data_IF_075287488559
#
_entry.id   IF_075287488559
#
_cell.length_a   1.000
_cell.length_b   1.000
_cell.length_c   1.000
_cell.angle_alpha   90.00
_cell.angle_beta   90.00
_cell.angle_gamma   90.00
#
_symmetry.space_group_name_H-M   'P 1'
#
loop_
_entity.id
_entity.type
_entity.pdbx_description
1 polymer ?
#
# COMPACT_ATOMS: atom_id res chain seq x y z
N UNK A 1 0.67 -1.83 15.75
CA UNK A 1 -0.47 -1.55 14.48
C UNK A 1 0.27 -1.61 13.83
N UNK A 2 0.86 -3.05 13.20
CA UNK A 2 1.92 -3.51 12.37
C UNK A 2 1.47 -2.50 10.92
N UNK A 3 2.37 -1.63 10.02
CA UNK A 3 2.39 -0.82 9.14
C UNK A 3 1.66 -1.52 7.88
N UNK A 4 0.70 -2.09 7.38
CA UNK A 4 0.72 -2.96 6.71
C UNK A 4 1.43 -3.27 5.11
N UNK A 5 1.67 -1.68 5.22
CA UNK A 5 2.50 -1.19 4.12
C UNK A 5 4.12 -1.80 3.82
N UNK A 6 4.51 -1.90 4.73
CA UNK A 6 5.95 -2.43 5.51
C UNK A 6 5.54 -4.10 5.29
N UNK A 7 4.53 -4.42 6.08
CA UNK A 7 4.21 -6.10 5.60
C UNK A 7 4.72 -6.63 4.45
N UNK A 8 3.77 -5.31 3.17
CA UNK A 8 3.37 -5.76 2.13
C UNK A 8 4.71 -5.57 1.54
N UNK A 9 5.77 -4.68 1.65
CA UNK A 9 7.00 -4.20 0.58
C UNK A 9 8.62 -5.70 0.93
N UNK A 10 7.75 -5.85 2.06
CA UNK A 10 8.84 -7.37 3.27
C UNK A 10 8.31 -8.45 2.46
N UNK A 11 6.98 -8.24 1.95
CA UNK A 11 6.35 -9.99 2.11
C UNK A 11 7.29 -10.49 0.46
N UNK A 12 7.35 -11.71 0.55
CA UNK A 12 8.09 -12.36 -0.76
C UNK A 12 6.91 -12.60 -2.04
N UNK A 13 7.84 -12.69 -3.36
CA UNK A 13 6.98 -12.69 -4.80
C UNK A 13 5.73 -14.13 -4.26
N UNK A 14 6.03 -14.82 -3.54
CA UNK A 14 4.96 -16.41 -3.31
C UNK A 14 3.87 -15.10 -2.82
N UNK A 15 4.18 -14.77 -1.41
CA UNK A 15 2.94 -14.16 -0.53
C UNK A 15 2.45 -12.92 -1.26
N UNK A 16 2.89 -12.32 -2.02
CA UNK A 16 2.06 -11.18 -2.80
C UNK A 16 1.69 -11.81 -3.46
N UNK A 17 1.51 -12.72 -4.09
CA UNK A 17 0.55 -13.42 -5.31
C UNK A 17 -0.29 -14.29 -4.50
N UNK A 18 0.05 -14.71 -3.18
CA UNK A 18 -1.33 -15.63 -2.19
C UNK A 18 -2.31 -14.04 -2.08
N UNK A 19 -1.72 -12.94 -1.47
CA UNK A 19 -1.87 -11.59 -1.28
C UNK A 19 -2.51 -11.77 0.68
N UNK A 20 -1.64 -12.59 0.91
CA UNK A 20 -1.35 -12.63 2.52
C UNK A 20 -0.41 -12.92 3.31
N UNK A 21 0.41 -12.38 4.57
CA UNK A 21 0.89 -13.34 4.89
C UNK A 21 0.83 -14.12 6.35
N UNK A 22 1.86 -14.98 6.75
CA UNK A 22 1.43 -15.44 8.38
C UNK A 22 2.36 -14.71 9.35
N UNK A 23 1.66 -14.10 10.25
CA UNK A 23 2.43 -13.32 11.34
C UNK A 23 2.89 -14.84 12.08
N UNK A 24 4.09 -15.37 13.03
CA UNK A 24 4.68 -16.41 13.36
C UNK A 24 4.12 -16.05 15.07
N UNK A 25 4.46 -14.80 15.36
CA UNK A 25 4.06 -14.36 16.92
C UNK A 25 3.07 -14.05 17.55
N UNK A 26 2.36 -13.45 16.66
CA UNK A 26 0.97 -13.40 16.82
C UNK A 26 -0.69 -14.55 16.52
N UNK A 27 0.68 -15.54 15.30
CA UNK A 27 -0.47 -16.67 15.07
C UNK A 27 -1.48 -16.49 14.30
N UNK A 28 -1.39 -14.91 13.52
CA UNK A 28 -2.62 -14.71 12.41
C UNK A 28 -2.19 -14.52 11.00
N UNK A 29 -3.17 -14.48 10.36
CA UNK A 29 -2.81 -14.40 8.88
C UNK A 29 -3.22 -12.95 8.48
N UNK A 30 -2.19 -12.53 8.02
CA UNK A 30 -2.80 -10.86 7.19
C UNK A 30 -2.74 -10.78 6.04
N UNK A 31 -4.08 -10.21 5.72
CA UNK A 31 -4.49 -9.73 4.44
C UNK A 31 -3.75 -8.41 4.03
N UNK A 32 -2.60 -8.68 2.78
CA UNK A 32 -1.62 -7.97 2.35
C UNK A 32 -2.73 -6.52 1.68
N UNK A 33 -3.75 -6.83 1.56
CA UNK A 33 -4.25 -5.77 0.58
C UNK A 33 -4.86 -4.77 1.25
N UNK A 34 -5.81 -5.38 2.53
CA UNK A 34 -6.58 -4.15 3.35
C UNK A 34 -5.67 -4.26 4.91
N UNK A 35 -5.18 -5.22 5.48
CA UNK A 35 -4.46 -5.58 6.78
C UNK A 35 -5.06 -6.26 7.73
N UNK A 36 -6.46 -6.58 6.90
CA UNK A 36 -7.55 -7.53 8.11
C UNK A 36 -6.58 -8.74 8.86
N UNK A 37 -6.90 -8.89 10.15
CA UNK A 37 -6.11 -10.26 10.78
C UNK A 37 -6.86 -11.50 11.13
N UNK A 38 -6.33 -12.30 10.55
CA UNK A 38 -7.15 -13.47 10.85
C UNK A 38 -7.00 -14.82 11.93
N UNK A 39 -6.53 -14.91 13.24
CA UNK A 39 -6.01 -15.67 14.15
C UNK A 39 -6.16 -17.47 13.96
N UNK A 40 -5.22 -17.66 13.70
CA UNK A 40 -4.72 -19.04 13.25
C UNK A 40 -5.94 -20.24 14.88
N UNK A 41 -6.56 -21.17 14.18
CA UNK A 41 -7.56 -22.20 15.04
C UNK A 41 -8.77 -21.50 15.62
N UNK A 42 -9.04 -20.03 15.05
CA UNK A 42 -10.18 -19.61 14.88
C UNK A 42 -10.91 -20.11 13.64
N UNK A 43 -11.89 -20.38 13.74
CA UNK A 43 -13.22 -20.36 12.84
C UNK A 43 -14.03 -19.70 12.53
N UNK A 44 -14.09 -19.28 10.73
CA UNK A 44 -14.89 -18.37 10.52
C UNK A 44 -15.92 -18.64 9.53
N UNK A 45 -16.77 -17.97 9.88
CA UNK A 45 -17.93 -18.12 8.92
C UNK A 45 -18.22 -17.38 7.75
N UNK A 46 -18.29 -17.67 6.11
CA UNK A 46 -19.14 -17.31 5.39
C UNK A 46 -19.73 -18.10 4.71
N UNK A 47 -20.81 -17.67 3.84
CA UNK A 47 -22.06 -17.91 3.01
C UNK A 47 -22.41 -19.35 4.27
N UNK A 48 -22.23 -19.44 5.70
CA UNK A 48 -22.78 -20.38 6.22
C UNK A 48 -22.03 -21.81 6.76
N UNK A 49 -20.55 -21.44 5.49
CA UNK A 49 -19.63 -22.17 5.69
C UNK A 49 -18.70 -22.05 6.75
N UNK A 50 -18.03 -23.07 7.40
CA UNK A 50 -17.63 -22.58 8.15
C UNK A 50 -15.77 -22.62 7.77
N UNK A 51 -14.67 -22.00 8.03
CA UNK A 51 -13.41 -22.23 7.50
C UNK A 51 -12.57 -21.71 8.29
N UNK A 52 -11.19 -22.71 8.59
CA UNK A 52 -10.11 -22.37 9.29
C UNK A 52 -9.59 -21.32 8.51
N UNK A 53 -8.97 -20.36 9.60
CA UNK A 53 -7.98 -18.94 8.84
C UNK A 53 -7.66 -18.59 8.29
N UNK A 54 -6.53 -19.82 7.86
CA UNK A 54 -6.14 -19.96 6.24
C UNK A 54 -6.53 -19.81 5.26
N UNK A 55 -8.07 -20.34 4.82
CA UNK A 55 -9.00 -20.75 4.12
C UNK A 55 -9.98 -19.55 4.01
N UNK A 56 -9.86 -18.48 5.22
CA UNK A 56 -10.93 -17.80 5.40
C UNK A 56 -10.31 -16.38 4.77
N UNK A 57 -8.79 -16.47 4.99
CA UNK A 57 -7.95 -14.70 4.10
C UNK A 57 -7.90 -15.36 3.00
N UNK A 58 -7.98 -16.21 2.26
CA UNK A 58 -8.04 -16.70 0.83
C UNK A 58 -9.13 -16.17 -0.16
N UNK A 59 -10.47 -16.63 0.93
CA UNK A 59 -11.53 -16.39 0.78
C UNK A 59 -12.39 -14.75 0.70
N UNK A 60 -11.44 -13.70 2.07
CA UNK A 60 -11.53 -12.41 1.93
C UNK A 60 -10.86 -11.44 0.45
N UNK A 61 -9.57 -12.68 0.60
CA UNK A 61 -9.09 -11.83 -0.94
C UNK A 61 -9.77 -11.29 -2.18
N UNK A 62 -10.76 -12.82 -1.82
CA UNK A 62 -11.40 -12.71 -3.87
C UNK A 62 -13.07 -12.07 -2.99
N UNK A 63 -13.59 -12.18 -1.58
CA UNK A 63 -14.79 -11.34 -1.60
C UNK A 63 -14.38 -10.24 -1.26
N UNK A 64 -13.72 -9.39 -1.21
CA UNK A 64 -13.25 -7.73 -0.48
C UNK A 64 -12.50 -7.12 -1.65
N UNK A 65 -11.44 -7.94 -2.38
CA UNK A 65 -10.78 -7.25 -3.12
C UNK A 65 -10.88 -7.87 -4.58
N UNK A 66 -11.74 -8.86 -5.12
CA UNK A 66 -12.21 -9.49 -6.87
C UNK A 66 -10.74 -10.39 -6.40
N UNK A 67 -9.18 -9.76 -6.65
CA UNK A 67 -7.89 -11.01 -6.73
C UNK A 67 -7.13 -10.00 -6.25
N UNK A 68 -5.74 -10.25 -5.89
CA UNK A 68 -4.83 -10.04 -5.72
C UNK A 68 -3.97 -9.68 -7.18
N UNK A 69 -4.26 -10.24 -8.06
CA UNK A 69 -3.65 -9.23 -9.02
C UNK A 69 -4.45 -8.22 -9.52
N UNK A 70 -5.79 -8.05 -9.66
CA UNK A 70 -6.75 -6.76 -9.45
C UNK A 70 -5.93 -5.85 -8.80
N UNK A 71 -5.86 -6.01 -7.65
CA UNK A 71 -4.88 -5.35 -6.45
C UNK A 71 -3.78 -4.91 -7.27
N UNK A 72 -2.72 -5.28 -6.90
CA UNK A 72 -1.66 -4.98 -7.72
C UNK A 72 -2.11 -4.19 -9.02
N UNK A 73 -2.38 -5.08 -10.24
CA UNK A 73 -2.68 -4.01 -10.98
C UNK A 73 -2.78 -2.36 -11.52
N UNK A 74 -3.81 -2.27 -10.03
CA UNK A 74 -4.61 -0.93 -9.64
C UNK A 74 -3.78 -0.52 -9.10
N UNK A 75 -2.50 -0.50 -8.67
CA UNK A 75 -1.33 0.00 -8.02
C UNK A 75 -1.04 1.26 -8.57
N UNK A 76 0.00 2.35 -7.60
CA UNK A 76 0.01 3.79 -8.91
C UNK A 76 1.07 3.02 -9.96
N UNK A 77 1.13 3.87 -11.01
CA UNK A 77 2.26 3.82 -12.26
C UNK A 77 3.61 3.76 -11.65
N UNK A 78 3.92 4.30 -10.42
CA UNK A 78 5.10 4.14 -9.52
C UNK A 78 5.86 3.31 -8.66
N UNK A 79 4.87 2.12 -8.16
CA UNK A 79 4.79 1.08 -7.85
C UNK A 79 4.81 -0.36 -9.04
N UNK A 80 3.83 0.00 -9.68
CA UNK A 80 3.55 -1.09 -10.76
C UNK A 80 4.73 -0.86 -12.27
N UNK A 81 5.88 0.39 -12.56
CA UNK A 81 6.17 0.63 -13.27
C UNK A 81 5.42 0.34 -14.98
N UNK A 82 4.20 0.10 -14.71
CA UNK A 82 2.87 -0.10 -15.93
C UNK A 82 2.63 0.81 -16.35
N UNK A 83 2.59 1.25 -17.81
CA UNK A 83 1.32 2.31 -18.23
C UNK A 83 0.07 2.01 -18.35
N UNK A 84 -0.90 2.66 -18.38
CA UNK A 84 -2.43 2.51 -18.60
C UNK A 84 -3.23 1.57 -19.69
N UNK A 85 -1.79 1.86 -20.66
CA UNK A 85 -1.67 0.61 -22.23
C UNK A 85 -1.11 -0.93 -21.60
N UNK A 86 0.01 -0.53 -20.52
CA UNK A 86 0.58 -2.02 -20.48
C UNK A 86 -0.36 -2.62 -19.23
N UNK A 87 -0.55 -2.24 -18.67
CA UNK A 87 -1.92 -2.45 -17.42
C UNK A 87 -3.00 -3.21 -18.29
N UNK A 88 -3.94 -2.67 -19.32
CA UNK A 88 -4.60 -3.09 -20.34
C UNK A 88 -4.11 -4.66 -20.71
N UNK A 89 -2.92 -4.46 -21.38
CA UNK A 89 -2.61 -5.73 -21.94
C UNK A 89 -2.68 -6.41 -20.57
N UNK A 90 -1.96 -6.27 -19.50
CA UNK A 90 -1.48 -7.33 -18.54
C UNK A 90 -2.87 -8.41 -18.19
N UNK A 91 -4.25 -7.19 -18.03
CA UNK A 91 -5.14 -7.77 -17.85
C UNK A 91 -5.66 -8.39 -18.75
N UNK A 92 -5.44 -8.30 -20.55
CA UNK A 92 -6.15 -9.58 -21.48
C UNK A 92 -5.39 -10.32 -21.33
N UNK A 93 -4.09 -10.36 -21.05
CA UNK A 93 -3.05 -11.59 -21.05
C UNK A 93 -3.66 -12.83 -19.98
N UNK A 94 -3.98 -12.39 -18.17
CA UNK A 94 -4.45 -12.73 -17.44
C UNK A 94 -5.99 -13.11 -17.83
N UNK A 95 -6.56 -12.82 -18.56
CA UNK A 95 -7.92 -13.33 -19.19
C UNK A 95 -7.58 -14.42 -20.17
N UNK A 96 -6.67 -14.42 -20.69
CA UNK A 96 -6.27 -15.92 -21.82
C UNK A 96 -6.28 -15.23 -23.33
N UNK A 97 -6.44 -14.05 -22.78
CA UNK A 97 -7.05 -13.32 -24.37
C UNK A 97 -5.92 -14.01 -25.54
N UNK A 98 -6.12 -14.08 -26.78
CA UNK A 98 -5.58 -13.80 -27.98
C UNK A 98 -5.01 -12.64 -28.38
N UNK A 99 -4.14 -12.98 -29.47
CA UNK A 99 -3.64 -11.75 -30.30
C UNK A 99 -4.55 -10.57 -31.22
N UNK A 100 -5.57 -11.71 -31.58
CA UNK A 100 -7.04 -11.36 -32.44
C UNK A 100 -7.73 -11.11 -31.36
N UNK A 101 -8.08 -11.63 -30.39
CA UNK A 101 -9.25 -10.87 -29.38
C UNK A 101 -8.98 -9.73 -28.66
N UNK A 102 -7.40 -9.73 -28.72
CA UNK A 102 -6.86 -8.32 -27.65
C UNK A 102 -6.85 -7.34 -28.70
N UNK A 103 -6.95 -6.76 -30.36
CA UNK A 103 -7.15 -6.33 -30.88
C UNK A 103 -8.70 -5.58 -31.26
N UNK A 104 -9.12 -6.47 -30.95
CA UNK A 104 -11.05 -6.53 -31.25
C UNK A 104 -11.70 -5.35 -30.12
N UNK A 105 -11.09 -6.35 -28.67
CA UNK A 105 -11.22 -5.50 -27.41
C UNK A 105 -10.50 -4.04 -27.54
N UNK A 106 -9.64 -4.09 -27.65
CA UNK A 106 -8.66 -2.64 -27.78
C UNK A 106 -9.57 -1.51 -29.19
N UNK A 107 -10.35 -1.87 -29.63
CA UNK A 107 -10.91 -1.12 -31.31
C UNK A 107 -9.53 -0.64 -31.57
N UNK A 108 -8.31 -1.02 -31.98
CA UNK A 108 -7.59 -0.57 -32.36
C UNK A 108 -5.99 -1.50 -32.31
N UNK A 109 -5.06 -1.04 -33.59
CA UNK A 109 -3.98 -1.70 -33.03
C UNK A 109 -3.61 -2.88 -33.91
N UNK A 110 -2.32 -3.42 -34.10
CA UNK A 110 -2.30 -4.49 -35.09
C UNK A 110 -1.73 -5.89 -34.30
N UNK A 111 -1.79 -6.92 -35.02
CA UNK A 111 -1.35 -8.38 -34.12
C UNK A 111 -0.22 -8.06 -34.11
N UNK A 112 0.77 -7.53 -34.73
CA UNK A 112 1.94 -7.68 -34.59
C UNK A 112 2.23 -6.78 -32.86
N UNK A 113 1.73 -5.56 -32.78
CA UNK A 113 1.57 -4.34 -32.15
C UNK A 113 1.66 -4.87 -30.85
N UNK A 114 0.23 -5.98 -30.52
CA UNK A 114 -0.10 -7.02 -29.41
C UNK A 114 0.96 -7.98 -28.86
N UNK A 115 1.84 -8.52 -29.72
CA UNK A 115 2.69 -9.74 -29.92
C UNK A 115 4.01 -8.78 -29.42
N UNK A 116 4.15 -7.28 -29.83
CA UNK A 116 5.39 -6.72 -29.35
C UNK A 116 5.10 -6.26 -28.17
N UNK A 117 3.96 -5.75 -27.31
CA UNK A 117 3.94 -5.89 -25.88
C UNK A 117 4.09 -6.86 -25.04
N UNK A 118 3.61 -8.49 -25.50
CA UNK A 118 3.59 -9.30 -24.50
C UNK A 118 5.40 -9.87 -25.09
N UNK A 119 6.18 -9.75 -25.86
CA UNK A 119 7.69 -9.87 -25.58
C UNK A 119 8.19 -8.68 -24.70
N UNK A 120 8.21 -7.51 -25.01
CA UNK A 120 8.96 -6.06 -24.13
C UNK A 120 8.00 -6.79 -22.36
N UNK A 121 6.93 -7.08 -22.11
CA UNK A 121 6.76 -7.34 -20.79
C UNK A 121 7.40 -8.18 -20.23
N UNK A 122 7.58 -9.94 -20.90
CA UNK A 122 8.41 -10.66 -20.81
C UNK A 122 9.63 -10.50 -20.40
N UNK A 123 10.68 -10.04 -21.67
CA UNK A 123 11.47 -9.37 -21.25
C UNK A 123 11.76 -8.42 -20.07
N UNK A 124 10.78 -7.54 -19.74
CA UNK A 124 10.99 -6.60 -18.21
C UNK A 124 11.06 -7.62 -17.34
N UNK A 125 10.14 -8.72 -17.03
CA UNK A 125 10.12 -9.79 -15.99
C UNK A 125 11.36 -10.31 -16.27
N UNK A 126 11.92 -10.58 -17.27
CA UNK A 126 13.18 -11.40 -16.56
C UNK A 126 14.05 -10.20 -16.05
N UNK A 127 14.40 -9.24 -16.40
CA UNK A 127 14.69 -8.04 -16.07
C UNK A 127 14.93 -8.00 -14.98
N UNK A 128 13.86 -7.82 -14.32
CA UNK A 128 12.97 -7.87 -12.88
C UNK A 128 13.62 -8.61 -11.77
N UNK A 129 13.89 -10.01 -12.42
CA UNK A 129 13.95 -11.15 -11.75
C UNK A 129 15.31 -11.34 -11.54
N UNK A 130 16.22 -11.14 -12.76
CA UNK A 130 17.67 -10.91 -12.22
C UNK A 130 18.01 -9.55 -11.54
N UNK A 131 17.47 -8.45 -11.42
CA UNK A 131 17.33 -7.56 -11.14
C UNK A 131 17.73 -7.73 -9.12
N UNK A 132 16.26 -7.96 -9.29
CA UNK A 132 15.75 -8.40 -7.76
C UNK A 132 16.88 -9.64 -7.13
N UNK A 133 17.35 -9.83 -8.03
CA UNK A 133 18.33 -11.16 -7.37
C UNK A 133 19.58 -10.59 -7.03
N UNK A 134 20.09 -9.39 -7.82
CA UNK A 134 21.58 -8.78 -7.61
C UNK A 134 21.22 -7.89 -6.55
N UNK A 135 20.19 -7.35 -6.32
CA UNK A 135 19.77 -6.51 -4.84
C UNK A 135 19.96 -6.93 -3.80
N UNK A 136 19.50 -8.32 -3.61
CA UNK A 136 19.35 -8.90 -2.62
C UNK A 136 21.30 -9.87 -1.98
N UNK A 137 21.72 -10.20 -3.37
CA UNK A 137 22.94 -10.42 -2.78
C UNK A 137 23.70 -9.36 -2.45
N UNK A 138 24.00 -8.06 -2.91
CA UNK A 138 24.28 -6.89 -2.73
C UNK A 138 24.53 -6.59 -1.35
N UNK A 139 23.13 -6.92 -0.50
CA UNK A 139 22.23 -6.26 0.40
C UNK A 139 22.77 -7.61 1.60
N UNK A 140 23.20 -8.63 1.67
CA UNK A 140 23.68 -10.14 2.11
C UNK A 140 24.67 -9.32 1.93
N UNK A 141 25.63 -8.76 1.70
CA UNK A 141 27.39 -8.33 1.99
C UNK A 141 27.24 -7.51 2.62
N UNK A 142 26.45 -6.08 2.63
CA UNK A 142 26.49 -5.24 3.39
C UNK A 142 26.13 -5.02 4.84
N UNK A 143 27.08 -4.86 5.45
CA UNK A 143 27.10 -4.67 7.04
C UNK A 143 26.40 -3.06 7.61
N UNK A 144 26.20 -2.23 6.83
CA UNK A 144 25.66 -1.04 7.02
C UNK A 144 24.58 -0.97 5.71
N UNK A 145 23.48 -1.02 5.93
CA UNK A 145 22.30 -1.23 5.70
C UNK A 145 21.77 0.33 6.34
N UNK A 146 21.53 1.33 5.15
CA UNK A 146 20.50 2.49 5.20
C UNK A 146 19.52 2.23 4.90
N UNK A 147 18.21 2.09 5.98
CA UNK A 147 16.86 1.48 6.55
C UNK A 147 16.14 2.50 5.71
N UNK A 148 15.58 2.53 4.63
CA UNK A 148 14.69 3.65 4.25
C UNK A 148 13.43 3.48 4.83
N UNK A 149 12.63 4.42 5.54
CA UNK A 149 11.10 3.95 6.02
C UNK A 149 10.21 3.86 4.53
N UNK A 150 9.26 2.21 4.97
CA UNK A 150 8.58 1.89 3.60
C UNK A 150 7.70 3.08 3.10
N UNK A 151 6.99 3.34 1.67
CA UNK A 151 6.40 4.40 0.92
C UNK A 151 5.15 3.78 1.35
N UNK A 152 4.07 4.07 1.94
CA UNK A 152 2.58 3.78 2.06
C UNK A 152 2.20 3.41 0.60
N UNK A 153 1.14 2.61 0.20
CA UNK A 153 0.80 1.83 -1.34
C UNK A 153 -0.46 3.21 -1.76
N UNK A 154 -0.97 4.01 -1.11
CA UNK A 154 -1.84 4.63 -1.29
C UNK A 154 -1.34 6.17 -1.50
N UNK A 155 0.16 6.02 -1.70
CA UNK A 155 0.92 7.23 -2.10
C UNK A 155 0.53 8.29 -3.48
N UNK A 156 0.14 9.27 -2.92
CA UNK A 156 -0.10 10.02 -4.52
C UNK A 156 0.95 10.62 -5.28
N UNK A 157 2.02 10.70 -4.20
CA UNK A 157 3.02 11.32 -4.75
C UNK A 157 4.77 10.93 -4.51
N UNK A 158 4.56 9.74 -5.36
CA UNK A 158 5.81 9.29 -4.80
C UNK A 158 7.40 10.07 -5.51
N UNK A 159 8.06 11.19 -4.56
CA UNK A 159 9.39 11.69 -5.62
C UNK A 159 10.03 11.33 -4.19
N UNK A 160 11.03 12.68 -4.27
CA UNK A 160 12.52 12.81 -3.33
C UNK A 160 11.79 12.78 -1.73
N UNK A 161 10.42 13.77 -1.52
CA UNK A 161 9.98 13.86 0.12
C UNK A 161 9.60 12.41 0.89
N UNK A 162 9.78 11.15 -0.20
CA UNK A 162 9.87 9.35 0.57
C UNK A 162 11.13 8.86 1.09
N UNK A 163 11.86 10.01 0.19
CA UNK A 163 13.77 8.91 0.39
C UNK A 163 14.11 9.54 2.26
N UNK A 164 13.36 8.81 2.84
CA UNK A 164 13.26 9.15 4.60
C UNK A 164 14.23 8.25 5.12
N UNK A 165 15.35 8.32 6.06
CA UNK A 165 15.31 6.95 6.43
C UNK A 165 15.06 7.09 7.76
N UNK A 166 15.16 5.64 8.51
CA UNK A 166 14.56 5.70 9.77
C UNK A 166 15.34 6.57 11.01
N UNK A 167 16.30 6.78 10.70
CA UNK A 167 16.97 7.95 11.49
C UNK A 167 16.21 9.36 11.32
N UNK A 168 16.53 9.43 10.11
CA UNK A 168 15.77 10.92 9.95
C UNK A 168 14.50 11.02 10.22
N UNK A 169 13.74 10.06 10.18
CA UNK A 169 12.20 9.66 10.75
C UNK A 169 11.97 10.19 12.33
N UNK A 170 13.27 9.23 13.32
CA UNK A 170 12.72 9.41 14.58
C UNK A 170 13.35 10.77 14.75
N UNK A 171 14.70 11.52 14.42
CA UNK A 171 15.16 13.04 14.83
C UNK A 171 13.88 14.22 14.48
N UNK A 172 12.75 13.72 13.46
CA UNK A 172 12.37 15.06 13.20
C UNK A 172 10.59 14.64 13.72
N UNK A 173 10.68 13.26 14.21
CA UNK A 173 9.26 13.64 15.15
C UNK A 173 9.73 13.30 16.65
N UNK A 174 11.20 13.26 17.11
CA UNK A 174 11.44 13.65 18.56
C UNK A 174 11.56 15.29 18.84
N UNK A 175 11.84 15.83 17.23
CA UNK A 175 12.53 17.11 17.93
C UNK A 175 10.78 18.09 17.40
N UNK A 176 9.79 17.10 16.90
CA UNK A 176 8.55 17.75 16.57
C UNK A 176 7.68 17.51 17.48
N UNK A 177 7.88 16.62 18.24
CA UNK A 177 6.90 15.82 19.50
C UNK A 177 7.48 16.19 20.71
N UNK A 178 7.71 17.22 21.76
CA UNK A 178 8.38 17.25 22.77
C UNK A 178 8.00 16.68 24.10
N UNK A 179 7.10 16.84 24.12
CA UNK A 179 6.05 16.11 25.06
C UNK A 179 5.55 14.67 25.05
N UNK A 180 6.49 13.97 24.02
CA UNK A 180 6.54 12.70 23.54
C UNK A 180 5.56 12.41 22.42
N UNK A 181 5.61 11.45 22.20
CA UNK A 181 4.75 10.92 20.48
C UNK A 181 3.11 11.16 20.49
N UNK A 182 2.47 10.90 21.16
CA UNK A 182 1.22 11.26 22.00
C UNK A 182 1.10 12.82 22.24
N UNK A 183 1.61 13.09 22.23
CA UNK A 183 1.56 14.65 23.05
C UNK A 183 1.68 15.85 22.01
N UNK A 184 1.48 16.84 21.94
CA UNK A 184 1.11 18.01 20.91
C UNK A 184 2.43 18.71 19.99
N UNK A 185 1.61 18.82 18.43
CA UNK A 185 2.89 18.88 17.38
C UNK A 185 3.32 20.58 17.93
N UNK A 186 4.33 20.78 18.19
CA UNK A 186 5.03 22.10 18.48
C UNK A 186 4.78 23.06 17.43
N UNK A 187 4.95 22.62 16.31
CA UNK A 187 4.91 23.26 15.07
C UNK A 187 5.02 22.49 13.95
N UNK A 188 3.80 22.44 13.06
CA UNK A 188 4.13 22.08 12.00
C UNK A 188 4.82 22.88 10.64
N UNK A 189 5.91 21.79 10.28
CA UNK A 189 7.00 22.12 9.61
C UNK A 189 6.54 22.58 8.37
N UNK A 190 7.56 23.57 7.56
CA UNK A 190 7.57 23.79 5.85
C UNK A 190 8.15 22.91 4.85
N UNK A 191 9.15 22.60 5.44
CA UNK A 191 9.90 20.97 4.73
C UNK A 191 8.39 19.98 4.06
N UNK A 192 8.36 20.02 3.23
CA UNK A 192 7.55 18.59 2.79
C UNK A 192 7.68 16.86 3.04
N UNK A 193 8.83 17.06 3.62
CA UNK A 193 9.73 16.08 3.57
C UNK A 193 9.19 15.99 5.26
N UNK A 194 9.72 16.56 6.17
CA UNK A 194 8.95 16.67 7.41
C UNK A 194 7.64 16.42 7.65
N UNK A 195 6.98 17.08 7.03
CA UNK A 195 5.19 17.07 6.95
C UNK A 195 5.06 15.32 6.64
N UNK A 196 5.60 15.00 5.59
CA UNK A 196 5.24 13.13 5.70
C UNK A 196 5.38 12.44 6.56
N UNK A 197 6.05 12.37 7.55
CA UNK A 197 6.95 11.90 8.42
C UNK A 197 5.85 12.36 9.30
N UNK A 198 5.46 13.43 9.63
CA UNK A 198 4.37 13.88 10.65
C UNK A 198 3.34 13.19 10.58
N UNK A 199 2.77 13.42 9.09
CA UNK A 199 1.62 12.70 9.08
C UNK A 199 1.29 11.10 8.71
N UNK A 200 2.60 10.67 8.32
CA UNK A 200 2.96 9.11 8.88
C UNK A 200 2.77 8.74 9.90
N UNK A 201 3.29 9.19 11.18
CA UNK A 201 2.96 9.41 12.38
C UNK A 201 1.38 9.55 13.14
N UNK A 202 1.07 10.46 12.57
CA UNK A 202 -0.56 10.79 12.88
C UNK A 202 -1.56 10.01 12.68
N UNK A 203 -1.53 9.39 11.34
CA UNK A 203 -2.15 8.39 10.60
C UNK A 203 -2.53 6.85 11.63
N UNK A 204 -1.54 6.80 12.43
CA UNK A 204 -1.84 5.84 13.53
C UNK A 204 -2.93 6.10 14.72
N UNK A 205 -3.14 7.22 14.97
CA UNK A 205 -4.31 7.68 15.55
C UNK A 205 -5.37 7.82 15.02
N UNK A 206 -5.57 6.75 13.87
CA UNK A 206 -7.02 6.57 12.87
C UNK A 206 -7.16 4.77 13.00
N UNK A 207 -8.08 4.23 13.40
CA UNK A 207 -7.99 2.90 13.34
C UNK A 207 -8.66 2.77 11.61
N UNK A 208 -7.57 1.64 10.92
CA UNK A 208 -8.01 1.65 9.36
C UNK A 208 -9.42 0.78 9.37
N UNK A 209 -10.54 0.15 10.04
CA UNK A 209 -11.47 -0.20 10.19
C UNK A 209 -12.84 0.39 10.62
N UNK A 210 -12.41 1.56 10.75
CA UNK A 210 -13.14 2.46 11.12
C UNK A 210 -13.52 3.88 10.33
N UNK A 211 -14.82 4.10 9.99
CA UNK A 211 -15.17 5.18 9.41
C UNK A 211 -15.44 6.69 10.47
N UNK A 212 -14.77 7.93 10.12
CA UNK A 212 -15.07 9.10 10.90
C UNK A 212 -15.79 10.22 10.25
N UNK A 213 -16.55 10.92 10.91
CA UNK A 213 -17.31 11.92 10.35
C UNK A 213 -16.15 13.30 10.22
N UNK A 214 -16.68 14.23 9.90
CA UNK A 214 -15.39 15.39 9.91
C UNK A 214 -15.44 15.66 11.47
N UNK A 215 -16.41 15.54 12.07
CA UNK A 215 -16.50 15.95 13.43
C UNK A 215 -15.19 15.21 14.33
N UNK A 216 -15.34 13.82 14.34
CA UNK A 216 -14.29 12.94 14.36
C UNK A 216 -13.00 13.15 13.99
N UNK A 217 -12.53 13.29 12.83
CA UNK A 217 -11.75 13.82 12.53
C UNK A 217 -10.86 14.92 12.85
N UNK A 218 -11.33 15.79 13.12
CA UNK A 218 -11.26 17.20 13.93
C UNK A 218 -10.97 16.86 14.76
N UNK A 219 -11.46 16.11 15.64
CA UNK A 219 -11.57 16.00 17.10
C UNK A 219 -9.88 15.41 17.36
N UNK A 220 -9.81 14.26 16.54
CA UNK A 220 -8.78 13.62 16.57
C UNK A 220 -7.46 14.81 16.37
N UNK A 221 -7.62 15.39 15.33
CA UNK A 221 -6.71 16.35 15.14
C UNK A 221 -6.45 17.67 15.75
N UNK A 222 -7.36 18.16 16.33
CA UNK A 222 -7.24 19.57 16.92
C UNK A 222 -6.66 19.30 18.51
N UNK A 223 -6.68 17.97 19.09
CA UNK A 223 -5.96 17.35 20.09
C UNK A 223 -4.28 17.42 20.05
N UNK A 224 -3.85 17.01 18.52
CA UNK A 224 -2.33 17.29 18.50
C UNK A 224 -2.15 18.58 17.74
N UNK A 225 -2.65 19.51 17.36
CA UNK A 225 -2.29 21.06 16.87
C UNK A 225 -3.62 21.91 16.21
N UNK A 226 -3.28 23.15 16.88
CA UNK A 226 -4.67 23.79 16.21
C UNK A 226 -5.18 24.22 15.32
N UNK A 227 -4.39 23.95 14.09
CA UNK A 227 -4.91 24.33 12.79
C UNK A 227 -4.95 22.87 11.89
N UNK A 228 -5.85 21.99 12.55
CA UNK A 228 -6.21 20.87 12.13
C UNK A 228 -7.08 20.49 10.99
N UNK A 229 -6.97 21.52 10.55
CA UNK A 229 -7.86 21.22 8.76
C UNK A 229 -6.90 21.83 8.03
N UNK A 230 -5.43 21.83 7.99
CA UNK A 230 -4.50 22.05 7.30
C UNK A 230 -3.66 20.02 7.96
N UNK A 231 -3.78 19.94 8.41
CA UNK A 231 -3.51 18.33 9.04
C UNK A 231 -4.41 17.61 8.09
N UNK A 232 -5.77 17.45 8.74
CA UNK A 232 -6.73 16.79 7.95
C UNK A 232 -6.76 16.91 5.71
N UNK A 233 -6.41 17.97 5.46
CA UNK A 233 -6.19 18.46 4.10
C UNK A 233 -5.01 17.71 3.74
N UNK A 234 -3.55 17.96 4.26
CA UNK A 234 -2.58 17.41 3.96
C UNK A 234 -2.53 15.87 4.00
N UNK A 235 -3.40 15.16 4.75
CA UNK A 235 -3.26 13.51 5.30
C UNK A 235 -4.36 13.22 4.05
N UNK A 236 -5.25 13.58 3.39
CA UNK A 236 -5.87 13.46 2.25
C UNK A 236 -4.75 13.62 1.07
N UNK A 237 -4.48 14.81 0.77
CA UNK A 237 -3.00 14.86 -0.50
C UNK A 237 -2.49 14.43 -0.74
N UNK A 238 -1.36 13.81 0.99
CA UNK A 238 -0.33 13.01 0.57
C UNK A 238 -0.73 11.36 0.56
N UNK A 239 -2.45 10.65 0.77
CA UNK A 239 -3.07 9.57 0.55
C UNK A 239 -3.30 9.13 2.02
N UNK A 240 -2.66 9.30 3.07
CA UNK A 240 -3.20 8.88 3.90
C UNK A 240 -4.68 8.45 4.62
N UNK A 241 -5.33 9.27 4.13
CA UNK A 241 -6.96 9.46 4.31
C UNK A 241 -7.59 9.70 2.71
N UNK A 242 -8.68 9.20 2.82
CA UNK A 242 -10.07 9.23 2.04
C UNK A 242 -11.02 9.75 2.14
N UNK A 243 -12.14 10.25 1.55
CA UNK A 243 -12.92 11.07 2.00
C UNK A 243 -13.94 10.61 1.02
N UNK A 244 -15.48 11.09 1.36
CA UNK A 244 -16.77 11.34 0.31
C UNK A 244 -16.53 12.79 -0.38
N UNK A 245 -16.97 13.02 -1.47
CA UNK A 245 -16.54 14.30 -2.04
C UNK A 245 -17.82 14.91 -1.33
N UNK A 246 -18.83 14.75 -0.46
CA UNK A 246 -19.54 15.73 0.15
C UNK A 246 -18.99 16.07 1.80
N UNK A 247 -17.66 15.55 1.63
CA UNK A 247 -17.14 15.45 3.16
C UNK A 247 -17.78 14.85 4.36
N UNK A 248 -19.15 13.83 4.65
CA UNK A 248 -19.62 13.29 5.19
C UNK A 248 -18.82 12.15 5.67
N UNK A 249 -17.92 11.44 5.38
CA UNK A 249 -17.14 9.98 5.51
C UNK A 249 -15.83 10.41 5.43
N UNK A 250 -14.70 9.97 6.46
CA UNK A 250 -13.27 10.04 6.48
C UNK A 250 -12.66 8.39 6.42
N UNK A 251 -11.81 7.81 6.15
CA UNK A 251 -11.53 6.67 6.41
C UNK A 251 -10.09 6.39 6.00
N UNK A 252 -9.36 6.12 6.56
CA UNK A 252 -7.65 5.28 6.72
C UNK A 252 -7.82 4.77 4.95
N UNK A 253 -6.69 5.24 4.37
CA UNK A 253 -6.62 4.62 3.15
C UNK A 253 -5.63 3.45 2.87
N UNK A 254 -6.26 2.28 2.51
CA UNK A 254 -5.23 0.85 2.72
C UNK A 254 -4.98 0.38 1.16
#
# INVERSE_FOLDING_TARGET
MNDISEKFWDASVEELKKGYVFDEEAEEYICLACGEAFIKGVIYQHNQVLYEAEKFVQLHMHSEHTSMFDYLLNLDKKFTGLTDLQKKMVQFFHMGLNDKEIVKEMDGGSTSTIRNHRFTLREKMKQAKVFLALMELSEEKSKVQTKFVPIHRTATMVDDRYNITEEENDEVLKTHFIDGLDGQLSKFPKKQKRKLIILRHLVKKFDSNQKYSEKEVNTILENVYPDFVTLRRYLIEYGFLDRTADGSQYWVKL
#
